data_IF_402737155018
#
_entry.id   IF_402737155018
#
_cell.length_a   1.000
_cell.length_b   1.000
_cell.length_c   1.000
_cell.angle_alpha   90.00
_cell.angle_beta   90.00
_cell.angle_gamma   90.00
#
_symmetry.space_group_name_H-M   'P 1'
#
loop_
_entity.id
_entity.type
_entity.pdbx_description
1 polymer ?
#
# COMPACT_ATOMS: atom_id res chain seq x y z
N UNK A 1 6.04 -2.17 15.55
CA UNK A 1 5.95 -0.73 14.68
C UNK A 1 4.82 -0.40 14.55
N UNK A 2 4.23 1.05 14.88
CA UNK A 2 2.51 1.08 14.59
C UNK A 2 2.70 2.64 13.45
N UNK A 3 2.58 2.37 12.44
CA UNK A 3 2.18 4.15 11.29
C UNK A 3 0.48 3.96 11.64
N UNK A 4 0.63 5.48 12.28
CA UNK A 4 -1.32 6.27 12.44
C UNK A 4 -1.48 6.78 11.43
N UNK A 5 -2.33 6.45 10.17
CA UNK A 5 -3.12 6.68 8.70
C UNK A 5 -4.22 6.84 9.01
N UNK A 6 -4.59 8.05 8.03
CA UNK A 6 -6.04 8.77 7.65
C UNK A 6 -5.86 8.37 6.44
N UNK A 7 -6.86 7.94 5.82
CA UNK A 7 -7.05 7.59 4.46
C UNK A 7 -8.58 8.62 3.84
N UNK A 8 -8.62 9.75 3.11
CA UNK A 8 -10.11 10.20 2.76
C UNK A 8 -10.29 9.17 1.56
N UNK A 9 -11.97 9.39 1.77
CA UNK A 9 -12.51 8.57 1.16
C UNK A 9 -12.79 8.76 -0.12
N UNK A 10 -11.79 8.57 -1.48
CA UNK A 10 -12.19 8.73 -2.84
C UNK A 10 -13.94 9.25 -3.68
N UNK A 11 -15.07 8.13 -2.79
CA UNK A 11 -16.20 8.71 -2.99
C UNK A 11 -16.81 10.24 -2.20
N UNK A 12 -16.23 10.24 -1.26
CA UNK A 12 -16.87 11.37 0.13
C UNK A 12 -15.75 12.05 0.49
N UNK A 13 -15.40 13.27 0.59
CA UNK A 13 -14.36 14.10 1.45
C UNK A 13 -14.13 14.04 3.18
N UNK A 14 -15.38 13.52 3.26
CA UNK A 14 -16.10 13.41 4.75
C UNK A 14 -16.12 12.13 5.31
N UNK A 15 -15.83 11.03 4.39
CA UNK A 15 -15.34 9.85 5.32
C UNK A 15 -13.85 9.39 5.35
N UNK A 16 -13.73 9.02 6.17
CA UNK A 16 -12.36 9.30 6.51
C UNK A 16 -12.25 7.68 7.14
N UNK A 17 -10.94 7.06 7.08
CA UNK A 17 -10.77 5.57 7.75
C UNK A 17 -9.66 5.96 8.04
N UNK A 18 -9.09 5.18 9.60
CA UNK A 18 -8.10 5.54 10.21
C UNK A 18 -7.26 3.89 9.81
N UNK A 19 -6.42 3.98 9.75
CA UNK A 19 -5.39 3.23 9.20
C UNK A 19 -3.98 3.01 10.71
N UNK A 20 -4.44 1.69 11.43
CA UNK A 20 -2.99 1.58 12.10
C UNK A 20 -2.39 0.36 11.28
N UNK A 21 -1.30 0.75 10.51
CA UNK A 21 -0.44 -0.26 9.98
C UNK A 21 0.86 -0.73 11.02
N UNK A 22 0.51 -1.82 11.52
CA UNK A 22 1.11 -2.55 12.39
C UNK A 22 1.93 -3.55 12.20
N UNK A 23 3.35 -3.70 12.28
CA UNK A 23 4.62 -4.67 12.09
C UNK A 23 4.93 -5.30 13.25
N UNK A 24 4.62 -7.01 13.30
CA UNK A 24 5.44 -7.49 14.16
C UNK A 24 6.18 -8.01 14.39
N UNK A 25 7.51 -8.27 14.71
CA UNK A 25 8.77 -9.25 14.30
C UNK A 25 8.63 -10.71 14.19
N UNK A 26 7.30 -11.37 15.15
CA UNK A 26 7.48 -12.46 14.48
C UNK A 26 5.29 -13.06 15.05
N UNK A 27 5.27 -14.24 14.37
CA UNK A 27 3.95 -14.49 15.06
C UNK A 27 3.59 -14.65 16.05
N UNK A 28 4.60 -14.92 16.99
CA UNK A 28 3.96 -15.47 18.40
C UNK A 28 4.03 -13.97 18.91
N UNK A 29 5.00 -13.12 18.66
CA UNK A 29 4.33 -11.37 19.09
C UNK A 29 3.09 -10.96 18.60
N UNK A 30 2.90 -11.37 17.45
CA UNK A 30 1.11 -10.76 17.39
C UNK A 30 0.89 -11.78 18.12
N UNK A 31 0.39 -12.93 17.90
CA UNK A 31 -0.45 -13.58 19.02
C UNK A 31 -0.63 -13.14 20.60
N UNK A 32 0.66 -13.38 20.66
CA UNK A 32 0.13 -12.73 22.37
C UNK A 32 -0.78 -11.65 22.60
N UNK A 33 -0.30 -10.35 21.62
CA UNK A 33 -0.83 -9.03 21.68
C UNK A 33 -2.31 -9.57 21.38
N UNK A 34 -3.04 -10.43 20.11
CA UNK A 34 -4.21 -10.44 19.55
C UNK A 34 -5.15 -11.71 20.51
N UNK A 35 -4.38 -12.45 20.99
CA UNK A 35 -4.69 -13.15 22.35
C UNK A 35 -5.10 -12.64 23.68
N UNK A 36 -4.51 -11.36 23.86
CA UNK A 36 -4.71 -10.72 24.81
C UNK A 36 -6.24 -10.21 25.07
N UNK A 37 -6.40 -10.84 26.76
CA UNK A 37 -7.77 -9.96 27.77
C UNK A 37 -8.36 -8.78 26.70
N UNK A 38 -7.67 -7.38 26.82
CA UNK A 38 -8.14 -6.71 26.49
C UNK A 38 -8.17 -6.45 25.11
N UNK A 39 -7.36 -6.56 24.09
CA UNK A 39 -7.70 -6.83 22.97
C UNK A 39 -8.73 -8.05 22.06
N UNK A 40 -9.31 -9.12 22.78
CA UNK A 40 -9.68 -9.97 22.17
C UNK A 40 -11.24 -9.45 23.30
N UNK A 41 -11.53 -8.90 24.04
CA UNK A 41 -12.90 -8.57 24.79
C UNK A 41 -13.32 -7.31 23.98
N UNK A 42 -12.34 -6.38 23.27
CA UNK A 42 -12.71 -5.21 22.58
C UNK A 42 -13.09 -5.51 21.17
N UNK A 43 -12.49 -6.94 20.31
CA UNK A 43 -12.44 -6.84 18.96
C UNK A 43 -13.91 -7.92 18.98
N UNK A 44 -14.06 -8.73 20.15
CA UNK A 44 -15.42 -9.59 19.99
C UNK A 44 -16.94 -8.53 20.17
N UNK A 45 -16.52 -7.33 21.44
CA UNK A 45 -17.23 -6.44 21.87
C UNK A 45 -17.99 -5.29 20.23
N UNK A 46 -17.61 -5.69 19.74
CA UNK A 46 -18.04 -4.41 18.52
C UNK A 46 -19.35 -4.51 17.57
N UNK A 47 -20.22 -3.90 18.08
CA UNK A 47 -21.44 -3.71 17.41
C UNK A 47 -21.51 -4.52 15.87
N UNK A 48 -22.73 -4.74 15.37
CA UNK A 48 -22.51 -5.14 13.48
C UNK A 48 -22.63 -3.78 13.18
N UNK A 49 -22.77 -2.16 13.05
CA UNK A 49 -22.28 -1.34 12.57
C UNK A 49 -20.72 -0.98 12.61
N UNK A 50 -20.01 -1.51 13.71
CA UNK A 50 -19.32 -0.51 13.93
C UNK A 50 -17.63 0.26 13.01
N UNK A 51 -18.07 -0.33 11.45
CA UNK A 51 -17.14 0.33 10.36
C UNK A 51 -15.91 0.01 11.13
N UNK A 52 -15.41 -1.28 11.62
CA UNK A 52 -14.22 -2.15 12.02
C UNK A 52 -13.44 -2.85 11.01
N UNK A 53 -12.68 -2.79 10.78
CA UNK A 53 -11.83 -3.92 10.23
C UNK A 53 -10.21 -4.73 9.99
N UNK A 54 -10.06 -5.65 10.32
CA UNK A 54 -8.97 -6.12 10.46
C UNK A 54 -8.35 -6.92 8.97
N UNK A 55 -6.92 -6.67 8.27
CA UNK A 55 -6.32 -7.35 7.45
C UNK A 55 -5.11 -7.82 7.71
N UNK A 56 -4.66 -8.64 8.07
CA UNK A 56 -3.26 -9.40 8.10
C UNK A 56 -2.88 -10.12 7.54
N UNK A 57 -2.03 -9.88 7.33
CA UNK A 57 -0.66 -10.47 6.10
C UNK A 57 0.40 -11.24 7.31
N UNK A 58 1.02 -12.17 6.57
CA UNK A 58 2.04 -13.41 7.24
C UNK A 58 3.09 -13.35 5.98
N UNK A 59 3.98 -12.43 6.45
CA UNK A 59 4.51 -12.07 5.24
C UNK A 59 6.15 -13.32 5.32
N UNK A 60 6.29 -14.07 4.61
CA UNK A 60 7.50 -14.84 4.26
C UNK A 60 8.89 -13.92 3.86
N UNK A 61 9.78 -13.86 4.89
CA UNK A 61 10.86 -13.04 4.84
C UNK A 61 11.84 -13.70 2.94
N UNK A 62 11.34 -14.53 2.56
CA UNK A 62 11.50 -15.40 1.07
C UNK A 62 10.81 -14.41 0.23
N UNK A 63 10.16 -14.38 0.47
CA UNK A 63 8.80 -13.47 -0.45
C UNK A 63 8.22 -11.93 -0.41
N UNK A 64 9.47 -11.49 0.02
CA UNK A 64 9.51 -9.50 0.83
C UNK A 64 10.72 -9.31 0.31
N UNK A 65 10.31 -8.04 0.00
CA UNK A 65 11.28 -6.93 -0.22
C UNK A 65 11.25 -5.78 0.40
N UNK A 66 12.13 -4.78 1.05
CA UNK A 66 12.09 -3.47 1.29
C UNK A 66 13.51 -2.44 0.53
N UNK A 67 13.14 -1.31 -0.07
CA UNK A 67 14.20 -0.59 -0.46
C UNK A 67 13.76 0.87 0.38
N UNK A 68 15.16 1.52 0.87
CA UNK A 68 15.18 2.51 1.80
C UNK A 68 15.84 3.77 0.95
N UNK A 69 15.83 5.49 0.78
CA UNK A 69 16.47 6.38 -0.17
C UNK A 69 17.85 6.38 1.36
N UNK A 70 17.27 5.83 2.44
CA UNK A 70 18.41 6.78 3.54
C UNK A 70 18.19 5.16 4.71
N UNK A 71 18.89 5.63 5.89
CA UNK A 71 19.48 5.05 6.76
C UNK A 71 18.36 5.19 7.78
N UNK A 72 18.07 5.96 7.66
CA UNK A 72 16.16 5.80 8.56
C UNK A 72 15.23 4.78 8.24
N UNK A 73 15.07 4.22 9.73
CA UNK A 73 14.03 3.06 9.77
C UNK A 73 12.88 3.61 9.37
N UNK A 74 12.08 2.50 8.51
CA UNK A 74 10.54 2.56 7.94
C UNK A 74 9.64 1.55 7.57
N UNK A 75 9.02 1.25 8.14
CA UNK A 75 8.05 0.39 7.60
C UNK A 75 8.60 -1.09 8.17
N UNK A 76 8.75 -1.90 7.36
CA UNK A 76 9.15 -3.17 7.44
C UNK A 76 10.87 -3.03 7.95
N UNK A 77 11.62 -2.25 7.71
CA UNK A 77 12.59 -1.63 8.46
C UNK A 77 12.73 -1.85 9.82
N UNK A 78 12.08 -1.30 10.56
CA UNK A 78 11.42 -1.47 11.88
C UNK A 78 11.58 -2.79 12.51
N UNK A 79 11.36 -3.66 11.88
CA UNK A 79 11.07 -5.35 12.03
C UNK A 79 12.29 -6.59 11.46
N UNK A 80 12.70 -5.94 10.72
CA UNK A 80 13.85 -6.26 9.96
C UNK A 80 14.99 -5.61 9.93
N UNK A 81 16.01 -6.56 9.30
CA UNK A 81 17.36 -6.14 8.74
C UNK A 81 17.59 -5.35 7.79
N UNK A 82 18.23 -4.03 7.70
CA UNK A 82 18.54 -3.29 6.81
C UNK A 82 20.10 -3.68 6.34
N UNK A 83 20.11 -4.55 5.17
CA UNK A 83 21.12 -4.67 4.98
C UNK A 83 21.87 -3.76 3.77
N UNK A 84 23.22 -3.94 3.37
CA UNK A 84 23.87 -2.86 2.32
C UNK A 84 23.36 -3.21 1.23
N UNK A 85 23.39 -1.99 0.17
CA UNK A 85 22.67 -2.14 -1.15
C UNK A 85 23.30 -2.85 -1.75
N UNK A 86 22.70 -4.53 -2.98
CA UNK A 86 23.66 -5.20 -3.74
C UNK A 86 23.66 -4.58 -4.81
N UNK A 87 24.25 -5.42 -6.16
CA UNK A 87 23.80 -4.97 -7.56
C UNK A 87 22.73 -4.89 -7.74
N UNK A 88 21.47 -5.79 -7.35
CA UNK A 88 20.21 -5.98 -7.85
C UNK A 88 19.22 -4.48 -7.52
N UNK A 89 19.83 -3.19 -8.30
CA UNK A 89 19.07 -2.08 -8.09
C UNK A 89 19.35 -1.35 -9.18
N UNK A 90 18.27 -0.31 -9.66
CA UNK A 90 18.03 0.36 -10.78
C UNK A 90 17.53 -0.30 -11.98
N UNK A 91 17.24 -1.35 -12.25
CA UNK A 91 16.35 -2.04 -13.52
C UNK A 91 15.47 -2.54 -13.06
N UNK A 92 14.64 -2.74 -14.31
CA UNK A 92 13.34 -3.37 -13.96
C UNK A 92 12.90 -4.64 -13.89
N UNK A 93 12.55 -5.06 -12.72
CA UNK A 93 12.08 -6.27 -12.04
C UNK A 93 13.50 -6.63 -11.00
N UNK A 94 13.96 -5.55 -10.78
CA UNK A 94 15.09 -5.67 -9.41
C UNK A 94 13.96 -6.15 -8.31
N UNK A 95 13.16 -5.53 -7.98
CA UNK A 95 12.48 -6.03 -6.97
C UNK A 95 11.89 -7.43 -6.90
N UNK A 96 11.71 -8.13 -7.97
CA UNK A 96 11.31 -9.70 -8.45
C UNK A 96 13.05 -10.07 -7.96
N UNK A 97 13.65 -9.88 -8.25
CA UNK A 97 15.20 -10.36 -8.42
C UNK A 97 15.78 -10.70 -6.76
N UNK A 98 14.92 -9.80 -5.94
CA UNK A 98 15.50 -9.70 -4.30
C UNK A 98 14.67 -10.81 -3.75
N UNK A 99 13.70 -11.39 -4.07
CA UNK A 99 12.67 -12.41 -3.18
C UNK A 99 13.56 -13.88 -3.86
N UNK A 100 13.91 -14.79 -2.71
CA UNK A 100 14.57 -15.92 -2.32
C UNK A 100 13.66 -16.58 -3.05
N UNK A 101 12.64 -16.74 -3.33
CA UNK A 101 11.32 -17.73 -3.43
C UNK A 101 11.78 -17.89 -5.35
N UNK A 102 11.84 -16.34 -5.91
CA UNK A 102 12.07 -16.23 -7.29
C UNK A 102 12.84 -16.87 -8.22
N UNK A 103 11.78 -17.73 -8.81
CA UNK A 103 13.14 -18.43 -10.02
C UNK A 103 12.58 -18.73 -11.50
N UNK A 104 13.08 -19.17 -12.43
CA UNK A 104 12.83 -19.46 -13.57
C UNK A 104 11.63 -20.10 -13.58
N UNK A 105 10.99 -21.17 -12.61
CA UNK A 105 9.95 -22.00 -12.65
C UNK A 105 8.58 -21.56 -11.53
N UNK A 106 8.98 -20.53 -10.40
CA UNK A 106 8.31 -19.79 -9.82
C UNK A 106 8.64 -18.15 -10.01
N UNK A 107 7.65 -17.84 -10.77
CA UNK A 107 7.62 -16.31 -10.98
C UNK A 107 6.37 -15.65 -10.02
N UNK A 108 6.17 -16.51 -8.76
CA UNK A 108 4.99 -16.07 -8.11
C UNK A 108 3.38 -15.15 -8.68
N UNK A 109 3.21 -15.59 -10.09
CA UNK A 109 1.95 -15.68 -10.62
C UNK A 109 0.79 -15.75 -9.95
N UNK A 110 0.14 -14.95 -10.19
CA UNK A 110 -1.46 -15.15 -9.49
C UNK A 110 -2.42 -16.98 -9.98
N UNK A 111 -2.72 -17.37 -9.13
CA UNK A 111 -3.80 -18.49 -9.51
C UNK A 111 -5.09 -17.71 -10.51
N UNK A 112 -5.19 -16.74 -10.43
CA UNK A 112 -6.26 -16.62 -11.63
C UNK A 112 -5.82 -15.86 -12.72
N UNK A 113 -6.54 -15.90 -13.89
CA UNK A 113 -5.88 -15.52 -15.30
C UNK A 113 -5.84 -14.40 -15.36
N UNK A 114 -7.25 -13.52 -14.82
CA UNK A 114 -7.86 -12.55 -14.96
C UNK A 114 -8.18 -11.51 -13.71
N UNK A 115 -7.64 -10.25 -13.67
CA UNK A 115 -8.30 -9.74 -12.58
C UNK A 115 -9.66 -10.00 -12.17
N UNK A 116 -10.01 -9.90 -11.00
CA UNK A 116 -11.50 -10.07 -10.64
C UNK A 116 -12.20 -8.74 -10.81
N UNK A 117 -13.96 -8.52 -10.45
CA UNK A 117 -14.00 -7.17 -10.56
C UNK A 117 -14.62 -7.26 -9.25
N UNK A 118 -14.31 -5.77 -8.99
CA UNK A 118 -15.00 -5.44 -7.62
C UNK A 118 -16.27 -4.93 -7.57
N UNK A 119 -17.00 -5.89 -6.58
CA UNK A 119 -18.64 -5.16 -6.14
C UNK A 119 -18.34 -3.78 -5.99
N UNK A 120 -18.83 -2.56 -6.71
CA UNK A 120 -19.39 -1.49 -6.53
C UNK A 120 -20.37 -1.31 -5.65
N UNK A 121 -19.93 -0.26 -3.89
CA UNK A 121 -20.97 -0.07 -2.92
C UNK A 121 -22.02 0.69 -3.39
N UNK A 122 -22.44 0.64 -4.71
CA UNK A 122 -23.70 1.40 -5.63
C UNK A 122 -24.57 0.21 -5.20
N UNK A 123 -25.26 0.85 -4.12
CA UNK A 123 -27.03 0.81 -4.00
C UNK A 123 -27.66 0.98 -5.63
N UNK A 124 -28.44 -0.06 -6.31
CA UNK A 124 -29.35 -0.02 -7.16
C UNK A 124 -30.69 1.08 -7.44
N UNK A 125 -30.60 2.11 -7.11
CA UNK A 125 -31.37 3.06 -6.46
C UNK A 125 -30.56 4.51 -6.76
N UNK A 126 -31.06 5.40 -7.33
CA UNK A 126 -31.44 6.80 -7.28
C UNK A 126 -31.91 7.30 -5.47
N UNK A 127 -30.44 7.72 -5.03
CA UNK A 127 -30.25 8.94 -3.57
C UNK A 127 -29.31 8.50 -3.20
N UNK A 128 -28.31 9.54 -2.37
CA UNK A 128 -27.27 10.13 -1.81
C UNK A 128 -26.50 8.48 -1.73
N UNK A 129 -24.72 9.47 -2.27
CA UNK A 129 -23.76 8.83 -2.44
C UNK A 129 -23.19 7.82 -1.46
N UNK A 130 -23.87 7.69 -0.70
CA UNK A 130 -22.87 7.59 0.60
C UNK A 130 -22.94 5.58 0.61
N UNK A 131 -22.39 4.98 0.52
CA UNK A 131 -22.34 3.54 -0.40
C UNK A 131 -23.29 2.39 1.43
N UNK A 132 -23.70 1.62 1.29
CA UNK A 132 -24.55 0.77 1.73
C UNK A 132 -23.44 0.40 3.07
N UNK A 133 -24.19 0.46 4.59
CA UNK A 133 -23.11 -0.63 5.35
C UNK A 133 -23.51 -1.78 5.44
N UNK A 134 -22.45 -2.60 5.85
CA UNK A 134 -22.84 -4.42 5.74
C UNK A 134 -22.73 -4.70 6.89
N UNK A 135 -23.95 -4.63 7.67
CA UNK A 135 -24.42 -4.98 9.02
C UNK A 135 -23.57 -6.45 9.78
N UNK A 136 -22.95 -6.95 10.96
CA UNK A 136 -22.51 -7.75 11.15
C UNK A 136 -20.75 -8.47 10.59
N UNK A 137 -20.36 -9.17 11.32
CA UNK A 137 -18.93 -9.98 10.75
C UNK A 137 -19.07 -10.58 9.57
N UNK A 138 -17.78 -10.42 8.74
CA UNK A 138 -17.56 -11.45 7.41
C UNK A 138 -16.07 -11.41 7.54
N UNK A 139 -15.63 -12.80 7.34
CA UNK A 139 -14.54 -12.94 7.27
C UNK A 139 -14.05 -13.64 6.20
N UNK A 140 -13.35 -12.61 5.33
CA UNK A 140 -12.61 -13.48 3.69
C UNK A 140 -11.65 -14.83 4.68
N UNK A 141 -11.65 -15.76 4.06
CA UNK A 141 -11.54 -17.55 4.31
C UNK A 141 -10.49 -17.59 3.10
N UNK A 142 -10.79 -17.33 1.92
CA UNK A 142 -10.36 -17.61 1.04
C UNK A 142 -9.33 -16.43 0.38
N UNK A 143 -7.98 -16.95 -0.81
CA UNK A 143 -7.32 -15.27 -0.93
C UNK A 143 -6.53 -16.33 -2.82
N UNK A 144 -6.61 -15.76 -3.56
CA UNK A 144 -5.65 -16.25 -4.80
C UNK A 144 -4.54 -16.33 -3.98
N UNK A 145 -3.84 -17.61 -5.00
CA UNK A 145 -2.50 -17.40 -4.86
C UNK A 145 -1.42 -15.94 -4.75
N UNK A 146 -0.30 -15.70 -4.72
CA UNK A 146 0.45 -15.15 -4.96
C UNK A 146 0.14 -13.88 -5.23
N UNK A 147 -0.79 -13.05 -4.18
CA UNK A 147 -1.60 -11.74 -4.18
C UNK A 147 -0.16 -11.19 -4.31
N UNK A 148 -0.17 -9.76 -4.39
CA UNK A 148 1.17 -8.93 -4.34
C UNK A 148 0.95 -7.38 -3.19
N UNK A 149 1.13 -7.25 -2.08
CA UNK A 149 1.02 -6.40 -1.21
C UNK A 149 2.05 -5.40 -1.52
N UNK A 150 1.62 -3.80 -1.71
CA UNK A 150 2.86 -2.52 -1.98
C UNK A 150 2.57 -1.64 -0.92
N UNK A 151 3.78 -1.63 -0.40
CA UNK A 151 3.55 -0.26 0.91
C UNK A 151 4.31 1.02 0.77
N UNK A 152 4.78 1.85 -0.11
CA UNK A 152 5.14 3.19 -0.45
C UNK A 152 5.20 3.94 0.41
N UNK A 153 6.14 4.99 0.42
CA UNK A 153 6.57 5.84 1.42
C UNK A 153 6.69 6.93 1.23
N UNK A 154 6.59 8.34 1.38
CA UNK A 154 7.51 9.70 1.03
C UNK A 154 7.56 10.42 2.36
N UNK A 155 8.56 11.03 2.78
CA UNK A 155 8.36 11.41 4.25
C UNK A 155 9.58 13.05 3.63
N UNK A 156 8.89 13.91 3.16
CA UNK A 156 9.58 15.45 2.98
C UNK A 156 9.52 16.15 4.21
N UNK A 157 9.68 15.65 5.53
CA UNK A 157 9.79 16.69 6.62
C UNK A 157 10.98 16.78 6.69
N UNK A 158 12.34 16.59 6.09
CA UNK A 158 13.35 16.40 6.50
C UNK A 158 13.88 17.06 5.34
N UNK A 159 13.27 17.72 4.06
CA UNK A 159 13.81 18.29 3.11
C UNK A 159 14.35 19.75 3.71
N UNK A 160 15.72 20.51 3.10
CA UNK A 160 15.78 21.68 2.94
C UNK A 160 15.39 22.85 2.24
N UNK A 161 15.60 23.78 2.12
CA UNK A 161 14.92 24.88 1.34
C UNK A 161 15.18 24.46 -0.30
N UNK A 162 16.52 24.28 -0.58
CA UNK A 162 17.32 23.98 -1.98
C UNK A 162 16.47 22.68 -2.96
N UNK A 163 16.02 21.57 -1.46
CA UNK A 163 15.45 20.52 -1.96
C UNK A 163 14.39 20.68 -2.57
N UNK A 164 13.82 21.11 -1.52
CA UNK A 164 11.93 21.47 -1.39
C UNK A 164 11.71 22.45 -3.00
N UNK A 165 12.86 23.28 -2.95
CA UNK A 165 12.28 24.04 -4.32
C UNK A 165 12.68 23.45 -5.78
N UNK A 166 13.69 22.31 -5.58
CA UNK A 166 13.90 21.59 -6.62
C UNK A 166 12.66 20.53 -6.84
N UNK A 167 12.32 20.09 -5.74
CA UNK A 167 10.86 19.54 -5.63
C UNK A 167 10.08 19.37 -6.46
N UNK A 168 8.97 20.94 -6.04
CA UNK A 168 8.02 21.32 -6.59
C UNK A 168 8.53 22.04 -8.24
N UNK A 169 9.93 22.18 -8.84
CA UNK A 169 9.87 22.60 -9.84
C UNK A 169 10.14 21.39 -10.62
N UNK A 170 10.66 20.11 -10.37
CA UNK A 170 10.74 18.54 -11.36
C UNK A 170 10.32 17.61 -11.06
N UNK A 171 9.28 17.89 -9.87
CA UNK A 171 8.69 16.58 -9.57
C UNK A 171 7.28 16.44 -8.59
N UNK A 172 6.94 17.27 -7.98
CA UNK A 172 5.69 17.53 -7.23
C UNK A 172 4.40 17.20 -8.32
N UNK A 173 4.36 17.70 -9.46
CA UNK A 173 3.28 17.49 -10.57
C UNK A 173 3.08 16.19 -10.87
N UNK A 174 4.43 15.11 -11.57
CA UNK A 174 4.47 14.36 -11.90
C UNK A 174 4.34 13.11 -11.31
N UNK A 175 5.12 13.21 -9.87
CA UNK A 175 4.53 12.44 -8.44
C UNK A 175 2.97 12.43 -8.37
N UNK A 176 2.78 13.63 -8.32
CA UNK A 176 0.60 13.97 -8.23
C UNK A 176 -0.29 12.99 -9.01
N UNK A 177 0.40 12.98 -10.17
CA UNK A 177 -0.11 12.38 -11.66
C UNK A 177 -0.13 10.82 -11.60
N UNK A 178 1.56 10.44 -11.41
CA UNK A 178 1.45 9.37 -11.03
C UNK A 178 0.64 8.18 -10.27
N UNK A 179 0.19 8.51 -8.78
CA UNK A 179 0.09 8.20 -7.87
C UNK A 179 -1.63 8.52 -8.17
N UNK A 180 -2.30 9.29 -8.87
CA UNK A 180 -3.58 9.75 -9.12
C UNK A 180 -3.62 8.17 -10.57
N UNK A 181 -2.96 8.47 -11.47
CA UNK A 181 -2.85 7.41 -12.67
C UNK A 181 -3.31 5.43 -11.73
N UNK A 182 -2.39 5.57 -10.72
CA UNK A 182 -2.28 4.45 -10.01
C UNK A 182 -3.74 4.43 -9.62
N UNK A 183 -4.33 5.40 -8.41
CA UNK A 183 -5.36 5.03 -7.50
C UNK A 183 -6.27 4.76 -8.72
N UNK A 184 -6.62 5.24 -9.85
CA UNK A 184 -7.85 5.23 -10.62
C UNK A 184 -7.45 4.08 -11.76
N UNK A 185 -6.41 3.33 -11.78
CA UNK A 185 -6.36 2.51 -13.01
C UNK A 185 -7.09 1.43 -13.01
N UNK A 186 -7.54 0.76 -14.11
CA UNK A 186 -9.09 0.36 -14.66
C UNK A 186 -8.64 -1.27 -13.58
N UNK A 187 -9.41 -1.93 -13.17
CA UNK A 187 -9.47 -2.99 -12.76
C UNK A 187 -8.55 -4.35 -13.22
N UNK A 188 -8.59 -4.10 -14.90
CA UNK A 188 -7.80 -4.61 -16.03
C UNK A 188 -6.02 -4.71 -15.61
N UNK A 189 -6.15 -3.52 -14.65
CA UNK A 189 -4.68 -3.43 -14.49
C UNK A 189 -3.93 -4.13 -12.89
N UNK A 190 -5.17 -5.05 -12.52
CA UNK A 190 -4.24 -5.99 -11.57
C UNK A 190 -4.62 -5.39 -10.21
N UNK A 191 -4.71 -4.30 -10.19
CA UNK A 191 -4.91 -3.44 -8.61
C UNK A 191 -6.34 -4.10 -7.87
N UNK A 192 -6.26 -4.77 -6.86
CA UNK A 192 -7.47 -5.21 -6.08
C UNK A 192 -8.23 -4.17 -5.52
N UNK A 193 -7.18 -3.17 -4.26
CA UNK A 193 -7.34 -1.99 -3.49
C UNK A 193 -6.11 -1.09 -3.40
N UNK A 194 -6.56 0.14 -3.79
CA UNK A 194 -5.99 1.39 -3.55
C UNK A 194 -5.92 2.50 -2.43
N UNK A 195 -4.94 2.37 -1.54
CA UNK A 195 -5.45 3.63 -0.24
C UNK A 195 -3.96 4.86 -0.68
N UNK A 196 -4.77 5.59 -0.43
CA UNK A 196 -3.90 7.08 -0.48
C UNK A 196 -3.89 7.10 0.31
N UNK A 197 -3.03 7.53 1.78
CA UNK A 197 -3.00 7.53 2.63
C UNK A 197 -1.63 8.42 3.40
N UNK A 198 -2.33 9.36 4.31
CA UNK A 198 -1.07 10.14 5.11
C UNK A 198 -1.38 10.17 6.61
N UNK A 199 -0.34 11.03 7.16
CA UNK A 199 0.01 11.18 8.48
C UNK A 199 -0.31 13.07 8.86
N UNK A 200 -1.47 12.84 9.83
CA UNK A 200 -2.15 14.26 9.96
C UNK A 200 -0.89 15.08 10.43
N UNK A 201 -0.28 14.71 11.73
CA UNK A 201 0.73 15.22 12.49
C UNK A 201 1.98 15.61 11.88
N UNK A 202 1.93 15.04 10.58
CA UNK A 202 3.33 15.46 9.83
C UNK A 202 3.34 16.73 9.76
N UNK A 203 2.61 17.49 9.47
CA UNK A 203 1.91 18.71 8.59
C UNK A 203 1.72 18.20 7.02
N UNK A 204 1.35 19.82 6.15
CA UNK A 204 1.56 19.94 5.02
C UNK A 204 2.62 20.56 4.64
N UNK A 205 3.09 20.49 3.24
CA UNK A 205 4.48 20.83 2.40
C UNK A 205 3.33 22.16 1.37
N UNK A 206 2.40 21.70 0.99
CA UNK A 206 1.42 22.18 -0.33
C UNK A 206 0.14 21.79 0.37
N UNK A 207 -0.60 22.91 -0.67
CA UNK A 207 -2.02 22.81 -0.55
C UNK A 207 -2.55 22.64 -2.37
N UNK A 208 -2.95 21.31 -2.54
CA UNK A 208 -3.52 20.92 -4.09
C UNK A 208 -4.43 19.56 -4.11
N UNK A 209 -5.31 19.24 -4.69
CA UNK A 209 -5.65 17.88 -5.16
C UNK A 209 -4.75 16.56 -5.68
N UNK A 210 -4.81 15.68 -5.12
CA UNK A 210 -5.61 15.32 -3.47
C UNK A 210 -5.13 15.36 -2.58
N UNK A 211 -6.28 15.85 -1.64
CA UNK A 211 -5.66 15.98 0.05
C UNK A 211 -4.57 15.30 0.19
N UNK A 212 -4.52 13.88 0.53
CA UNK A 212 -3.72 12.94 1.04
C UNK A 212 -2.38 13.47 0.69
N UNK A 213 -2.10 14.08 -0.91
CA UNK A 213 -0.34 14.28 -0.86
C UNK A 213 0.22 15.69 -0.82
N UNK A 214 -0.60 16.46 -0.06
CA UNK A 214 -0.40 17.63 0.57
C UNK A 214 0.64 17.47 1.72
N UNK A 215 0.67 16.06 2.05
CA UNK A 215 1.21 16.27 3.66
C UNK A 215 2.44 15.46 3.68
N UNK A 216 3.26 15.97 4.34
CA UNK A 216 4.64 15.97 4.59
C UNK A 216 5.05 14.48 4.16
N UNK A 217 4.04 13.52 5.40
CA UNK A 217 5.00 11.94 4.85
C UNK A 217 3.29 11.61 5.12
N UNK A 218 3.56 10.68 3.61
CA UNK A 218 2.39 9.80 3.18
C UNK A 218 2.39 8.64 2.89
N UNK A 219 1.79 7.82 2.61
CA UNK A 219 1.79 6.18 2.21
C UNK A 219 0.70 5.80 1.73
N UNK A 220 1.23 4.76 0.42
CA UNK A 220 0.18 4.66 -0.33
C UNK A 220 0.18 2.84 -0.34
N UNK A 221 -1.18 2.33 0.03
CA UNK A 221 -1.02 0.93 0.05
C UNK A 221 -1.78 0.59 -0.93
N UNK A 222 -0.95 -0.62 -1.60
CA UNK A 222 -1.49 -1.10 -2.79
C UNK A 222 -1.66 -2.63 -2.85
N UNK A 223 -3.11 -3.47 -3.11
CA UNK A 223 -2.87 -4.92 -3.63
C UNK A 223 -3.36 -4.95 -4.85
N UNK A 224 -2.38 -5.86 -5.63
CA UNK A 224 -2.02 -6.35 -6.75
C UNK A 224 -2.64 -7.63 -6.62
N UNK A 225 -2.79 -8.48 -7.53
CA UNK A 225 -3.17 -9.62 -8.23
C UNK A 225 -2.11 -10.92 -8.09
N UNK A 226 -0.81 -9.92 -9.15
CA UNK A 226 -0.08 -10.67 -8.57
C UNK A 226 1.45 -9.22 -8.55
N UNK A 227 3.03 -9.95 -8.28
CA UNK A 227 3.91 -8.70 -8.83
C UNK A 227 3.95 -8.44 -10.37
N UNK A 228 3.56 -9.35 -10.93
CA UNK A 228 3.68 -9.21 -12.58
C UNK A 228 2.34 -7.97 -12.87
N UNK A 229 1.32 -7.52 -12.26
CA UNK A 229 0.49 -6.50 -12.87
C UNK A 229 1.07 -5.17 -11.93
N UNK A 230 1.89 -5.15 -10.73
CA UNK A 230 2.78 -3.92 -10.42
C UNK A 230 4.07 -3.62 -11.46
N UNK A 231 4.86 -4.64 -11.61
CA UNK A 231 5.84 -4.31 -12.39
C UNK A 231 4.98 -3.90 -13.79
N UNK A 232 4.32 -3.90 -14.53
CA UNK A 232 3.59 -3.77 -15.97
C UNK A 232 3.16 -2.57 -16.08
N UNK A 233 2.61 -2.31 -14.30
CA UNK A 233 1.63 -1.03 -14.74
C UNK A 233 2.88 0.11 -14.30
N UNK A 234 3.92 -0.05 -13.61
CA UNK A 234 5.17 0.58 -13.66
C UNK A 234 6.00 0.93 -14.84
N UNK A 235 6.10 -0.19 -15.71
CA UNK A 235 7.01 -0.31 -17.08
C UNK A 235 5.80 0.33 -18.46
N UNK A 236 4.35 0.09 -18.22
CA UNK A 236 3.76 0.81 -19.34
C UNK A 236 3.27 2.23 -19.33
N UNK A 237 3.20 2.63 -18.17
CA UNK A 237 3.24 3.60 -17.61
C UNK A 237 3.82 5.17 -17.88
N UNK A 238 3.79 6.19 -18.85
CA UNK A 238 5.14 6.84 -19.88
C UNK A 238 5.19 7.75 -18.66
N UNK A 239 4.18 8.52 -18.33
CA UNK A 239 5.01 9.39 -16.81
C UNK A 239 5.48 8.84 -15.62
N UNK A 240 5.36 7.38 -15.47
CA UNK A 240 6.01 7.04 -14.26
C UNK A 240 7.57 6.79 -14.58
N UNK A 241 7.43 6.27 -16.10
CA UNK A 241 9.26 5.97 -16.69
C UNK A 241 9.96 7.19 -16.81
N UNK A 242 9.02 8.37 -17.13
CA UNK A 242 10.34 9.55 -16.84
C UNK A 242 10.19 10.04 -15.91
N UNK A 243 9.02 10.08 -14.57
CA UNK A 243 9.43 10.15 -13.36
C UNK A 243 10.44 9.49 -12.83
N UNK A 244 10.98 8.25 -13.09
CA UNK A 244 12.06 7.58 -12.43
C UNK A 244 13.11 7.82 -13.32
N UNK A 245 13.00 8.09 -14.43
CA UNK A 245 14.64 8.75 -15.32
C UNK A 245 14.96 9.90 -14.48
N UNK A 246 14.18 11.05 -14.56
CA UNK A 246 14.08 11.84 -13.70
C UNK A 246 14.53 12.10 -12.47
N UNK A 247 14.04 11.03 -11.53
CA UNK A 247 14.67 11.41 -10.08
C UNK A 247 15.62 10.25 -10.24
N UNK A 248 16.18 9.25 -10.77
CA UNK A 248 17.62 8.84 -10.96
C UNK A 248 18.59 9.55 -11.15
N UNK A 249 18.35 10.68 -12.07
CA UNK A 249 19.38 11.44 -12.71
C UNK A 249 19.42 12.86 -11.48
N UNK A 250 18.39 13.11 -10.90
CA UNK A 250 18.55 13.74 -9.89
C UNK A 250 18.88 13.72 -8.54
N UNK A 251 18.70 12.29 -8.18
CA UNK A 251 18.95 12.22 -6.41
C UNK A 251 20.10 11.02 -6.61
N UNK A 252 20.47 10.28 -7.75
CA UNK A 252 21.59 9.28 -7.66
C UNK A 252 23.09 10.56 -7.34
N UNK A 253 24.23 9.35 -6.74
CA UNK A 253 25.30 10.23 -6.35
C UNK A 253 25.64 11.80 -6.92
N UNK A 254 25.58 11.34 -8.45
CA UNK A 254 26.34 12.14 -9.48
C UNK A 254 25.11 13.38 -9.99
N UNK A 255 23.68 13.47 -9.26
CA UNK A 255 22.72 13.94 -9.80
C UNK A 255 22.95 15.26 -8.56
N UNK A 256 22.00 16.55 -9.21
CA UNK A 256 21.91 17.54 -8.37
C UNK A 256 21.53 17.56 -7.13
N UNK A 257 20.82 16.59 -7.03
CA UNK A 257 20.48 16.77 -5.33
C UNK A 257 21.01 15.44 -4.43
N UNK A 258 22.05 14.49 -4.96
CA UNK A 258 22.90 13.32 -5.01
C UNK A 258 23.07 13.75 -3.32
N UNK A 259 24.14 14.78 -3.24
CA UNK A 259 24.66 15.38 -1.93
C UNK A 259 24.02 15.66 -0.64
N UNK A 260 22.80 16.54 -1.33
CA UNK A 260 22.18 17.36 -0.17
C UNK A 260 20.77 16.64 0.03
N UNK A 261 20.14 15.66 -0.94
CA UNK A 261 19.01 14.81 -0.72
C UNK A 261 18.34 14.46 0.96
N UNK A 262 17.96 14.63 1.18
CA UNK A 262 17.09 14.04 2.75
C UNK A 262 15.65 13.53 2.70
N UNK A 263 14.86 14.01 1.12
CA UNK A 263 13.74 12.94 0.71
C UNK A 263 13.85 11.44 1.32
N UNK A 264 12.61 11.40 1.72
CA UNK A 264 12.93 9.75 2.17
C UNK A 264 12.01 8.96 1.92
N UNK A 265 12.35 8.37 0.78
CA UNK A 265 11.34 7.16 0.09
C UNK A 265 11.66 5.95 0.62
N UNK A 266 10.83 5.27 0.54
CA UNK A 266 10.88 3.45 1.16
C UNK A 266 9.66 3.04 -0.36
N UNK A 267 10.07 1.67 0.02
CA UNK A 267 9.27 0.67 -0.92
C UNK A 267 9.25 -0.77 -0.17
N UNK A 268 8.26 -1.39 0.10
CA UNK A 268 8.12 -2.98 0.55
C UNK A 268 6.95 -3.34 -0.73
N UNK A 269 7.05 -4.70 -1.40
CA UNK A 269 6.77 -5.55 -2.38
C UNK A 269 6.25 -6.53 -0.98
N UNK A 270 5.39 -6.92 -0.95
CA UNK A 270 5.33 -8.76 -0.36
C UNK A 270 4.31 -9.57 -1.27
N UNK A 271 4.90 -10.91 -1.39
CA UNK A 271 4.15 -11.47 -2.40
C UNK A 271 3.62 -12.91 -1.23
N UNK A 272 2.11 -12.99 -1.13
CA UNK A 272 1.16 -13.53 0.03
C UNK A 272 1.09 -14.85 -0.52
N UNK A 273 1.08 -15.91 0.12
CA UNK A 273 0.16 -17.34 -0.32
C UNK A 273 -0.89 -17.22 -0.15
N UNK A 274 -1.89 -17.70 -0.60
CA UNK A 274 -3.54 -17.76 -0.46
C UNK A 274 -3.85 -18.02 1.36
N UNK A 275 -2.85 -18.71 2.23
CA UNK A 275 -2.96 -18.86 3.61
C UNK A 275 -2.11 -18.00 4.24
N UNK A 276 -1.70 -17.42 4.02
CA UNK A 276 -0.60 -15.96 4.23
C UNK A 276 -1.40 -14.46 4.57
N UNK A 277 -3.19 -14.65 4.13
CA UNK A 277 -4.16 -13.37 4.53
C UNK A 277 -5.33 -13.59 5.47
N UNK A 278 -5.65 -13.19 5.98
CA UNK A 278 -6.63 -13.13 7.49
C UNK A 278 -7.09 -11.68 6.94
N UNK A 279 -9.05 -11.63 6.30
CA UNK A 279 -9.32 -10.62 6.50
C UNK A 279 -10.47 -10.36 7.66
N UNK A 280 -11.15 -9.95 8.28
CA UNK A 280 -12.46 -9.45 8.99
C UNK A 280 -13.06 -8.15 8.93
N UNK A 281 -13.65 -7.92 8.55
CA UNK A 281 -14.47 -6.69 8.70
C UNK A 281 -15.73 -6.95 9.50
N UNK A 282 -16.04 -5.39 10.31
CA UNK A 282 -17.13 -5.66 10.97
C UNK A 282 -18.14 -4.31 11.01
N UNK A 283 -19.34 -4.26 9.96
CA UNK A 283 -20.34 -2.86 9.70
C UNK A 283 -19.44 -2.50 9.16
N UNK A 284 -18.73 -2.63 7.52
CA UNK A 284 -18.13 -1.69 6.82
C UNK A 284 -19.02 -1.45 5.77
N UNK A 285 -18.56 -0.43 5.30
CA UNK A 285 -19.11 -0.22 3.83
C UNK A 285 -19.08 -0.84 3.04
N UNK A 286 -19.90 -1.36 2.15
CA UNK A 286 -19.72 -2.47 0.75
C UNK A 286 -18.81 -1.82 -0.46
N UNK A 287 -17.67 -2.67 -0.02
CA UNK A 287 -16.58 -2.37 -1.16
C UNK A 287 -15.33 -2.30 -0.63
N UNK A 288 -15.27 -2.15 0.99
CA UNK A 288 -14.42 -1.80 1.78
C UNK A 288 -13.09 -2.96 1.44
N UNK A 289 -11.79 -2.73 0.68
CA UNK A 289 -11.00 -3.72 0.60
C UNK A 289 -11.25 -4.73 0.43
N UNK A 290 -11.57 -6.13 0.94
CA UNK A 290 -11.57 -7.29 0.45
C UNK A 290 -12.95 -7.95 0.37
N UNK A 291 -13.81 -7.01 0.66
CA UNK A 291 -15.38 -7.05 0.72
C UNK A 291 -15.95 -6.48 -0.62
N UNK A 292 -15.25 -6.26 -1.62
CA UNK A 292 -15.61 -5.97 -2.77
C UNK A 292 -15.43 -7.54 -3.64
N UNK A 293 -14.84 -8.37 -3.12
CA UNK A 293 -14.32 -9.46 -3.45
C UNK A 293 -15.36 -10.50 -3.43
N UNK A 294 -16.15 -10.89 -2.04
CA UNK A 294 -16.19 -11.76 -1.20
C UNK A 294 -17.27 -13.09 -1.37
N UNK A 295 -17.99 -11.92 -2.89
CA UNK A 295 -19.23 -12.98 -3.87
C UNK A 295 -18.18 -13.77 -4.98
N UNK A 296 -17.07 -13.60 -4.90
CA UNK A 296 -15.89 -14.80 -5.78
C UNK A 296 -15.69 -16.03 -5.14
N UNK A 297 -15.68 -17.20 -5.79
CA UNK A 297 -15.45 -18.08 -5.24
C UNK A 297 -13.60 -18.68 -4.54
N UNK A 298 -12.96 -17.37 -5.34
CA UNK A 298 -11.62 -17.42 -5.20
C UNK A 298 -11.24 -16.58 -3.42
N UNK A 299 -11.80 -15.93 -3.21
CA UNK A 299 -12.21 -15.19 -1.91
C UNK A 299 -13.26 -15.90 -0.77
N UNK A 300 -14.00 -17.34 -0.91
CA UNK A 300 -14.43 -17.44 -0.10
C UNK A 300 -13.57 -18.83 0.79
#
# INVERSE_FOLDING_TARGET
YIEHLIQSSPSSPTLKTTLFLAYWPSLPSYQAWWTSAPVTAFWGSLPPSAGMYREILLISPRRTQSGLAGPKKEGMAHVGTIVERTSAEGYWGCYRDRYDENSETNRMDSSLAVPPEPRRGVGDGDGDGDGRIREGRVVIGGFPENLCFVVEGQDHSGIGEEEKRYWFENFDASVTNWITDLANAPPSSGILDARLCYVPSSGTYRDSVPEALNYNRKIQLFYFLDHGYMERIGVRNKGHVALRNNFLASYCPAGAMGRIAKLMLWVETSVLKKDEIECEYVGCLEGTGFLAFDHLEAFK
#
